data_IF_329563593657
#
_entry.id   IF_329563593657
#
_cell.length_a   1.000
_cell.length_b   1.000
_cell.length_c   1.000
_cell.angle_alpha   90.00
_cell.angle_beta   90.00
_cell.angle_gamma   90.00
#
_symmetry.space_group_name_H-M   'P 1'
#
loop_
_entity.id
_entity.type
_entity.pdbx_description
1 polymer ?
#
# COMPACT_ATOMS: atom_id res chain seq x y z
N UNK A 1 -14.63 -5.70 -19.69
CA UNK A 1 -13.70 -5.92 -18.25
C UNK A 1 -12.38 -5.69 -18.46
N UNK A 2 -11.98 -4.36 -17.66
CA UNK A 2 -10.86 -3.85 -17.38
C UNK A 2 -9.99 -5.25 -17.07
N UNK A 3 -9.05 -5.27 -17.60
CA UNK A 3 -7.67 -6.07 -18.19
C UNK A 3 -6.70 -5.93 -16.79
N UNK A 4 -6.95 -6.59 -15.65
CA UNK A 4 -6.44 -6.74 -13.93
C UNK A 4 -4.62 -6.71 -14.40
N UNK A 5 -3.41 -5.80 -14.64
CA UNK A 5 -2.66 -5.94 -14.10
C UNK A 5 -2.19 -6.44 -13.07
N UNK A 6 -2.75 -7.89 -12.37
CA UNK A 6 -2.41 -8.87 -11.26
C UNK A 6 -0.74 -9.09 -11.46
N UNK A 7 0.09 -8.00 -11.39
CA UNK A 7 1.91 -8.24 -11.29
C UNK A 7 2.34 -9.54 -10.72
N UNK A 8 2.54 -10.83 -11.13
CA UNK A 8 3.09 -12.48 -10.90
C UNK A 8 4.37 -11.92 -9.85
N UNK A 9 4.40 -12.82 -8.33
CA UNK A 9 5.63 -12.46 -7.64
C UNK A 9 7.13 -12.11 -8.09
N UNK A 10 7.40 -12.62 -9.52
CA UNK A 10 8.45 -12.71 -10.02
C UNK A 10 8.66 -11.21 -10.55
N UNK A 11 7.71 -10.49 -10.89
CA UNK A 11 7.64 -8.75 -11.31
C UNK A 11 7.67 -8.16 -10.40
N UNK A 12 7.63 -8.12 -9.11
CA UNK A 12 7.19 -7.49 -8.08
C UNK A 12 8.97 -6.75 -7.41
N UNK A 13 9.67 -8.03 -7.25
CA UNK A 13 10.57 -7.72 -6.86
C UNK A 13 11.46 -6.93 -7.70
N UNK A 14 11.48 -6.18 -8.98
CA UNK A 14 11.99 -5.09 -9.16
C UNK A 14 11.45 -3.92 -9.46
N UNK A 15 10.41 -4.01 -8.90
CA UNK A 15 9.85 -2.94 -8.26
C UNK A 15 9.81 -2.46 -7.05
N UNK A 16 9.79 -3.86 -5.81
CA UNK A 16 10.08 -3.58 -4.60
C UNK A 16 11.06 -4.16 -3.79
N UNK A 17 12.80 -3.81 -4.33
CA UNK A 17 13.44 -4.45 -3.88
C UNK A 17 13.39 -4.96 -2.24
N UNK A 18 13.97 -6.11 -1.95
CA UNK A 18 13.86 -6.24 -0.57
C UNK A 18 14.29 -5.22 0.03
N UNK A 19 13.49 -4.87 1.08
CA UNK A 19 13.54 -4.23 2.30
C UNK A 19 13.91 -4.57 3.58
N UNK A 20 15.05 -4.40 4.09
CA UNK A 20 15.59 -5.03 5.61
C UNK A 20 14.60 -4.67 6.70
N UNK A 21 14.07 -3.50 6.64
CA UNK A 21 13.11 -2.82 7.38
C UNK A 21 11.98 -3.70 8.08
N UNK A 22 11.19 -4.68 6.99
CA UNK A 22 10.24 -5.67 6.38
C UNK A 22 10.75 -6.94 7.61
N UNK A 23 11.80 -6.61 7.80
CA UNK A 23 12.33 -8.18 8.72
C UNK A 23 12.57 -9.63 7.54
N UNK A 24 11.48 -10.52 7.88
CA UNK A 24 11.28 -11.56 7.21
C UNK A 24 9.78 -11.76 6.26
N UNK A 25 8.98 -10.26 6.42
CA UNK A 25 7.78 -10.57 6.06
C UNK A 25 7.99 -10.11 4.55
N UNK A 26 7.55 -10.21 3.99
CA UNK A 26 8.08 -10.47 2.15
C UNK A 26 6.70 -10.04 1.04
N UNK A 27 6.72 -8.83 0.35
CA UNK A 27 5.52 -8.47 -0.20
C UNK A 27 5.60 -9.42 -1.71
N UNK A 28 4.58 -10.26 -2.01
CA UNK A 28 4.32 -10.99 -2.80
C UNK A 28 3.67 -10.54 -4.47
N UNK A 29 2.94 -9.47 -4.22
CA UNK A 29 1.89 -9.16 -5.36
C UNK A 29 2.12 -7.22 -4.66
N UNK A 30 1.84 -6.62 -6.06
CA UNK A 30 1.63 -4.85 -5.91
C UNK A 30 1.27 -4.40 -7.29
N UNK A 31 0.33 -3.61 -6.96
CA UNK A 31 -0.61 -3.09 -8.41
C UNK A 31 -1.44 -1.97 -8.09
N UNK A 32 -1.29 -1.06 -8.76
CA UNK A 32 -2.72 0.18 -8.39
C UNK A 32 -3.53 -0.40 -9.21
N UNK A 33 -5.15 0.09 -8.78
CA UNK A 33 -5.72 -0.36 -9.30
C UNK A 33 -6.10 -0.08 -10.57
N UNK A 34 -6.02 1.34 -11.01
CA UNK A 34 -6.22 1.89 -12.22
C UNK A 34 -5.37 2.24 -13.14
N UNK A 35 -4.21 2.25 -12.66
CA UNK A 35 -2.72 2.80 -13.69
C UNK A 35 -1.85 1.92 -13.29
N UNK A 36 -0.82 1.95 -14.57
CA UNK A 36 0.59 1.39 -14.35
C UNK A 36 1.37 2.37 -13.78
N UNK A 37 1.29 3.12 -12.75
CA UNK A 37 1.95 4.11 -12.31
C UNK A 37 3.40 3.79 -11.63
N UNK A 38 3.56 2.52 -11.29
CA UNK A 38 4.57 1.45 -10.64
C UNK A 38 5.84 2.20 -11.87
N UNK A 39 5.13 1.75 -13.32
CA UNK A 39 6.27 2.52 -14.26
C UNK A 39 5.89 3.64 -15.11
N UNK A 40 5.26 3.65 -15.16
CA UNK A 40 4.96 5.11 -15.65
C UNK A 40 3.75 6.21 -15.05
N UNK A 41 4.57 7.05 -13.57
CA UNK A 41 2.81 7.73 -13.05
C UNK A 41 2.73 8.75 -14.32
N UNK A 42 1.79 8.26 -14.54
CA UNK A 42 1.02 9.72 -15.11
C UNK A 42 0.34 10.89 -14.13
N UNK A 43 0.68 12.13 -14.37
CA UNK A 43 0.21 12.99 -14.04
C UNK A 43 0.89 13.32 -12.36
N UNK A 44 2.07 13.40 -11.90
CA UNK A 44 2.53 13.44 -10.48
C UNK A 44 2.04 14.37 -9.90
N UNK A 45 1.13 15.45 -10.14
CA UNK A 45 0.86 16.48 -9.25
C UNK A 45 -0.75 16.40 -9.28
N UNK A 46 -1.42 15.16 -9.52
CA UNK A 46 -3.01 15.25 -9.41
C UNK A 46 -2.87 13.28 -9.30
N UNK A 47 -2.22 12.53 -9.03
CA UNK A 47 -2.60 11.53 -8.48
C UNK A 47 -3.71 11.14 -7.56
N UNK A 48 -4.00 9.77 -7.94
CA UNK A 48 -5.12 9.47 -6.67
C UNK A 48 -5.17 8.22 -7.51
N UNK A 49 -5.27 6.86 -6.76
CA UNK A 49 -5.35 5.68 -7.19
C UNK A 49 -5.08 4.45 -6.19
N UNK A 50 -6.16 3.31 -6.12
CA UNK A 50 -5.62 2.65 -4.85
C UNK A 50 -4.60 1.60 -5.12
N UNK A 51 -3.15 1.36 -4.38
CA UNK A 51 -2.61 0.55 -3.91
C UNK A 51 -2.74 -1.29 -3.43
N UNK A 52 -2.67 -2.02 -3.76
CA UNK A 52 -3.46 -3.25 -3.95
C UNK A 52 -1.97 -3.84 -3.35
N UNK A 53 -1.42 -4.54 -2.43
CA UNK A 53 -0.46 -5.85 -1.87
C UNK A 53 -0.86 -6.77 -1.10
N UNK A 54 0.01 -7.81 -1.74
CA UNK A 54 0.04 -9.34 -0.66
C UNK A 54 1.30 -9.65 -0.12
N UNK A 55 0.66 -9.60 1.56
CA UNK A 55 2.09 -9.90 2.36
C UNK A 55 1.81 -11.41 2.83
N UNK A 56 3.02 -11.85 3.04
CA UNK A 56 3.39 -13.58 3.37
C UNK A 56 4.25 -13.18 4.22
N UNK A 57 4.41 -13.66 5.60
CA UNK A 57 4.80 -14.56 6.65
C UNK A 57 5.29 -15.39 6.98
N UNK A 58 6.96 -15.47 6.50
CA UNK A 58 6.95 -17.09 6.39
C UNK A 58 7.17 -17.92 7.80
N UNK A 59 7.10 -17.15 8.96
CA UNK A 59 6.95 -17.51 10.26
C UNK A 59 5.61 -18.51 10.87
N UNK A 60 4.56 -17.86 10.17
CA UNK A 60 3.34 -18.20 10.51
C UNK A 60 2.59 -18.98 9.14
N UNK A 61 3.16 -18.81 7.99
CA UNK A 61 3.07 -19.20 6.68
C UNK A 61 1.66 -18.82 6.31
N UNK A 62 1.36 -17.24 6.93
CA UNK A 62 0.20 -16.42 6.66
C UNK A 62 0.52 -15.66 5.74
N UNK A 63 -0.73 -15.66 4.55
CA UNK A 63 -0.84 -14.95 3.63
C UNK A 63 -2.00 -13.59 3.87
N UNK A 64 -1.88 -12.51 3.40
CA UNK A 64 -2.97 -11.78 3.64
C UNK A 64 -2.57 -10.23 2.76
N UNK A 65 -4.16 -9.57 2.28
CA UNK A 65 -3.89 -8.81 1.42
C UNK A 65 -4.28 -7.28 2.33
N UNK A 66 -3.74 -6.17 1.72
CA UNK A 66 -3.45 -4.68 2.52
C UNK A 66 -3.51 -3.93 1.28
N UNK A 67 -4.29 -2.89 1.51
CA UNK A 67 -4.76 -1.78 0.66
C UNK A 67 -3.90 -0.49 1.03
N UNK A 68 -3.72 0.25 0.10
CA UNK A 68 -3.44 1.78 0.63
C UNK A 68 -4.20 2.92 -0.38
N UNK A 69 -5.00 3.73 -0.15
CA UNK A 69 -5.44 4.93 -1.04
C UNK A 69 -3.94 6.04 -0.70
N UNK A 70 -3.96 5.67 -2.05
CA UNK A 70 -2.26 7.15 -2.48
C UNK A 70 -3.00 8.14 -3.53
N UNK A 71 -3.02 9.15 -2.61
CA UNK A 71 -3.26 10.40 -3.69
C UNK A 71 -2.41 11.20 -3.72
N UNK A 72 -2.26 12.72 -4.35
CA UNK A 72 -2.21 13.85 -3.75
C UNK A 72 -3.24 14.58 -3.67
N UNK A 73 -3.10 15.72 -3.26
CA UNK A 73 -4.01 16.82 -2.87
C UNK A 73 -5.06 17.56 -3.82
N UNK A 74 -4.01 17.76 -4.93
CA UNK A 74 -5.17 17.63 -6.35
C UNK A 74 -6.15 16.71 -6.63
N UNK A 75 -5.25 15.45 -6.68
CA UNK A 75 -5.50 14.26 -6.80
C UNK A 75 -7.25 13.55 -5.95
N UNK A 76 -7.03 13.96 -5.12
CA UNK A 76 -7.82 13.84 -3.95
C UNK A 76 -9.34 14.87 -4.77
N UNK A 77 -9.12 16.01 -5.05
CA UNK A 77 -9.81 17.11 -5.10
C UNK A 77 -10.09 17.12 -6.67
N UNK A 78 -9.30 16.33 -7.32
CA UNK A 78 -10.19 15.95 -8.54
C UNK A 78 -11.65 15.22 -8.57
N UNK A 79 -10.73 13.89 -8.04
CA UNK A 79 -11.69 12.67 -7.57
C UNK A 79 -12.92 12.74 -6.97
N UNK A 80 -12.68 13.67 -5.87
CA UNK A 80 -14.37 14.15 -5.80
C UNK A 80 -14.83 15.07 -6.50
N UNK A 81 -14.40 16.05 -7.15
CA UNK A 81 -15.06 16.91 -8.15
C UNK A 81 -15.90 15.45 -9.56
N UNK A 82 -14.68 14.63 -10.03
CA UNK A 82 -15.49 14.06 -10.89
C UNK A 82 -16.90 13.11 -10.46
N UNK A 83 -16.64 12.59 -9.32
CA UNK A 83 -17.39 11.69 -8.67
C UNK A 83 -18.66 12.59 -7.95
N UNK A 84 -18.76 13.78 -8.10
CA UNK A 84 -19.66 14.80 -7.43
C UNK A 84 -18.98 13.79 -6.05
N UNK A 85 -18.39 14.11 -5.01
CA UNK A 85 -18.37 13.18 -3.61
C UNK A 85 -17.95 14.42 -3.16
N UNK A 86 -18.80 14.57 -1.94
CA UNK A 86 -18.82 15.01 -0.88
C UNK A 86 -17.75 14.94 0.37
N UNK A 87 -17.71 13.67 0.46
CA UNK A 87 -16.46 13.14 1.27
C UNK A 87 -16.01 12.17 0.64
N UNK A 88 -14.82 11.62 0.77
CA UNK A 88 -14.21 10.23 0.95
C UNK A 88 -14.18 9.03 1.61
N UNK A 89 -14.45 8.18 2.16
CA UNK A 89 -13.72 7.07 3.21
C UNK A 89 -12.82 6.45 2.58
N UNK A 90 -11.61 6.80 3.18
CA UNK A 90 -10.63 5.17 2.75
C UNK A 90 -10.04 5.17 4.64
N UNK A 91 -10.01 4.00 4.64
CA UNK A 91 -9.55 3.45 6.21
C UNK A 91 -8.06 3.92 5.93
N UNK A 92 -7.29 3.24 5.11
CA UNK A 92 -5.49 3.69 5.14
C UNK A 92 -5.53 4.73 3.58
N UNK A 93 -4.92 5.86 4.09
CA UNK A 93 -4.62 7.01 3.12
C UNK A 93 -3.62 7.22 3.23
N UNK A 94 -2.77 7.62 2.38
CA UNK A 94 -1.18 8.26 1.99
C UNK A 94 -1.54 9.15 1.61
N UNK A 95 -0.93 10.61 1.60
CA UNK A 95 -1.24 11.70 0.73
C UNK A 95 0.08 12.28 0.59
N UNK A 96 0.64 12.45 -0.92
CA UNK A 96 2.20 13.35 -1.13
C UNK A 96 1.78 14.66 -1.29
N UNK A 97 2.89 15.66 -1.37
CA UNK A 97 2.42 16.32 -2.24
C UNK A 97 2.57 16.53 -3.69
N UNK A 98 3.76 15.45 -4.25
CA UNK A 98 3.69 15.26 -5.81
C UNK A 98 3.54 13.39 -5.55
N UNK A 99 3.22 12.68 -6.86
CA UNK A 99 3.70 11.37 -6.76
C UNK A 99 5.60 11.23 -7.34
N UNK A 100 5.36 10.59 -5.79
CA UNK A 100 7.10 9.60 -5.94
C UNK A 100 7.36 8.75 -5.17
N UNK A 101 7.67 7.45 -6.19
CA UNK A 101 7.77 5.92 -5.85
C UNK A 101 8.08 5.38 -4.85
N UNK A 102 9.41 6.20 -4.39
CA UNK A 102 10.28 5.82 -3.49
C UNK A 102 9.83 6.54 -2.26
N UNK A 103 9.07 7.94 -1.91
CA UNK A 103 8.39 8.28 -0.73
C UNK A 103 7.35 7.57 -0.74
N UNK A 104 6.38 6.83 -1.60
CA UNK A 104 5.15 5.79 -1.60
C UNK A 104 6.06 4.18 -0.91
N UNK A 105 7.04 3.90 -1.68
CA UNK A 105 7.80 2.87 -1.25
C UNK A 105 7.71 2.73 0.43
N UNK A 106 8.57 3.64 1.03
CA UNK A 106 9.02 3.72 2.09
C UNK A 106 8.16 4.36 3.15
N UNK A 107 6.59 4.90 2.65
CA UNK A 107 5.81 5.16 3.35
C UNK A 107 5.31 3.83 3.53
N UNK A 108 4.94 3.25 2.40
CA UNK A 108 4.14 1.65 2.52
C UNK A 108 4.78 0.61 3.76
N UNK A 109 5.80 0.43 3.38
CA UNK A 109 7.60 -0.32 4.25
C UNK A 109 6.79 0.53 6.16
N UNK A 110 7.24 1.73 5.74
CA UNK A 110 7.00 1.62 7.39
C UNK A 110 5.53 1.99 8.49
N UNK A 111 4.47 1.91 7.15
CA UNK A 111 2.84 1.18 8.00
C UNK A 111 2.69 -0.33 8.16
N UNK A 112 2.94 -1.09 6.98
CA UNK A 112 3.13 -2.34 7.22
C UNK A 112 3.96 -3.27 8.03
N UNK A 113 4.86 -2.30 8.98
CA UNK A 113 5.69 -2.61 10.18
C UNK A 113 5.10 -2.08 11.05
N UNK A 114 4.84 -1.32 11.10
CA UNK A 114 4.06 -0.20 12.38
C UNK A 114 2.98 -1.15 12.56
N UNK A 115 1.97 -1.53 11.42
CA UNK A 115 0.12 -2.46 11.98
C UNK A 115 1.17 -3.93 12.33
N UNK A 116 2.39 -4.67 11.99
CA UNK A 116 2.76 -6.14 12.61
C UNK A 116 3.35 -5.92 13.51
N UNK A 117 4.04 -4.90 14.27
CA UNK A 117 4.31 -4.82 15.27
C UNK A 117 3.78 -4.48 16.21
N UNK A 118 2.37 -3.87 16.20
CA UNK A 118 1.00 -3.79 16.90
C UNK A 118 0.42 -4.78 17.43
N UNK A 119 0.38 -5.94 15.87
CA UNK A 119 -0.40 -7.08 16.13
C UNK A 119 0.93 -7.97 17.19
N UNK A 120 1.69 -8.32 17.09
CA UNK A 120 2.77 -8.89 17.61
C UNK A 120 2.74 -8.68 18.95
N UNK A 121 3.01 -7.26 19.43
CA UNK A 121 2.76 -6.48 20.90
C UNK A 121 1.64 -6.93 21.24
N UNK A 122 0.49 -7.16 20.56
CA UNK A 122 -1.14 -7.09 21.40
C UNK A 122 -0.75 -9.22 22.12
N UNK A 123 -0.38 -9.86 21.13
CA UNK A 123 -0.31 -11.20 21.42
C UNK A 123 0.37 -11.27 22.97
N UNK A 124 1.44 -10.44 23.34
CA UNK A 124 2.45 -10.08 24.58
C UNK A 124 1.23 -9.52 25.92
N UNK A 125 0.26 -8.75 25.51
CA UNK A 125 -0.49 -8.41 26.97
C UNK A 125 -1.22 -9.41 27.18
N UNK A 126 -1.30 -10.62 26.81
CA UNK A 126 -2.81 -11.50 27.15
C UNK A 126 -2.67 -12.07 28.21
N UNK A 127 -1.53 -11.99 29.31
CA UNK A 127 -1.28 -12.89 30.52
C UNK A 127 -1.02 -12.17 31.82
N UNK A 128 -1.50 -11.22 32.17
CA UNK A 128 -1.33 -10.58 33.38
C UNK A 128 -2.77 -9.77 33.65
N UNK A 129 -3.02 -10.22 34.81
CA UNK A 129 -4.11 -9.80 35.82
C UNK A 129 -5.68 -9.65 34.76
N UNK A 130 -6.53 -10.22 35.17
CA UNK A 130 -6.82 -10.69 36.69
C UNK A 130 -8.02 -11.66 37.11
#
# INVERSE_FOLDING_TARGET
>A
MPQRWAWQPQDVSGFFPYDPSLGKLRITKLYFEKSDAVRFPQNRSAFADELHLELYDPDSEHTWSQSYFVATPEGLANLLRERSWKFLFAPQILVFPHYDWEDIRRAVVSRIKADHDFFNNSEDTGDESL
#
